data_IF_879988915430
#
_entry.id   IF_879988915430
#
_cell.length_a   1.000
_cell.length_b   1.000
_cell.length_c   1.000
_cell.angle_alpha   90.00
_cell.angle_beta   90.00
_cell.angle_gamma   90.00
#
_symmetry.space_group_name_H-M   'P 1'
#
loop_
_entity.id
_entity.type
_entity.pdbx_description
1 polymer ?
#
# COMPACT_ATOMS: atom_id res chain seq x y z
N UNK A 1 13.97 -7.18 12.70
CA UNK A 1 12.46 -7.74 12.79
C UNK A 1 12.41 -8.92 13.32
N UNK A 2 11.65 -9.82 14.82
CA UNK A 2 11.38 -10.77 14.78
C UNK A 2 10.22 -11.29 15.32
N UNK A 3 9.17 -12.13 15.14
CA UNK A 3 8.33 -12.60 16.20
C UNK A 3 8.54 -13.06 17.13
N UNK A 4 8.03 -13.16 17.98
CA UNK A 4 8.60 -13.72 19.30
C UNK A 4 7.13 -14.37 20.18
N UNK A 5 6.74 -15.46 21.19
CA UNK A 5 5.96 -16.18 21.27
C UNK A 5 4.78 -14.81 22.21
N UNK A 6 5.40 -13.50 22.06
CA UNK A 6 4.45 -12.90 23.28
C UNK A 6 4.46 -11.30 22.33
N UNK A 7 4.93 -11.39 21.53
CA UNK A 7 4.94 -10.27 20.29
C UNK A 7 6.02 -9.84 18.93
N UNK A 8 6.45 -9.18 18.64
CA UNK A 8 7.44 -8.45 18.18
C UNK A 8 9.19 -8.03 18.75
N UNK A 9 9.73 -8.66 18.26
CA UNK A 9 10.90 -7.43 18.69
C UNK A 9 11.45 -7.22 17.67
N UNK A 10 12.24 -5.45 18.34
CA UNK A 10 12.74 -4.75 17.02
C UNK A 10 13.92 -4.51 17.51
N UNK A 11 15.00 -4.75 16.75
CA UNK A 11 16.51 -4.63 17.38
C UNK A 11 17.52 -3.07 16.19
N UNK A 12 18.10 -2.73 16.70
CA UNK A 12 18.96 -1.34 16.15
C UNK A 12 17.54 -0.36 16.35
N UNK A 13 17.09 -0.18 17.50
CA UNK A 13 16.22 0.67 17.00
C UNK A 13 16.11 1.85 18.97
N UNK A 14 15.18 2.79 18.57
CA UNK A 14 14.96 3.45 19.93
C UNK A 14 13.67 3.55 20.54
N UNK A 15 13.77 3.47 21.86
CA UNK A 15 12.15 3.65 22.17
C UNK A 15 11.39 4.79 21.65
N UNK A 16 11.72 5.51 21.60
CA UNK A 16 10.89 6.87 20.12
C UNK A 16 10.81 6.33 19.36
N UNK A 17 11.27 5.42 18.39
CA UNK A 17 10.86 4.90 17.04
C UNK A 17 9.98 3.61 17.22
N UNK A 18 10.47 3.48 18.32
CA UNK A 18 8.99 2.29 18.58
C UNK A 18 7.59 2.90 18.71
N UNK A 19 7.25 3.82 19.40
CA UNK A 19 6.21 4.32 19.21
C UNK A 19 5.53 5.43 18.09
N UNK A 20 6.88 5.89 17.57
CA UNK A 20 6.61 6.68 16.42
C UNK A 20 6.64 6.12 15.27
N UNK A 21 7.52 5.20 14.79
CA UNK A 21 7.55 4.54 13.59
C UNK A 21 6.68 2.89 13.50
N UNK A 22 7.66 2.05 14.49
CA UNK A 22 6.40 0.61 14.27
C UNK A 22 5.31 0.27 15.10
N UNK A 23 5.16 1.10 15.87
CA UNK A 23 3.38 0.96 16.63
C UNK A 23 2.64 1.15 15.23
N UNK A 24 3.03 2.33 14.63
CA UNK A 24 1.71 2.32 13.50
C UNK A 24 2.08 1.87 12.56
N UNK A 25 3.57 1.79 12.14
CA UNK A 25 3.51 1.21 10.68
C UNK A 25 3.37 -0.56 10.81
N UNK A 26 3.17 -0.98 11.96
CA UNK A 26 2.29 -2.44 12.03
C UNK A 26 1.22 -2.72 12.49
N UNK A 27 0.56 -1.29 12.69
CA UNK A 27 -0.99 -0.98 12.90
C UNK A 27 -1.05 -1.80 14.37
N UNK A 28 -0.28 -1.31 15.38
CA UNK A 28 -0.84 -2.48 16.93
C UNK A 28 -1.74 -1.74 17.29
N UNK A 29 -2.08 -0.88 17.21
CA UNK A 29 -3.42 0.21 18.07
C UNK A 29 -4.38 0.07 17.46
N UNK A 30 -4.69 -0.54 16.85
CA UNK A 30 -5.88 -0.90 15.82
C UNK A 30 -6.53 -2.22 16.53
N UNK A 31 -7.83 -2.22 17.06
CA UNK A 31 -8.74 -2.72 17.48
C UNK A 31 -9.25 -3.58 16.25
N UNK A 32 -8.97 -4.72 15.76
CA UNK A 32 -9.59 -5.92 15.16
C UNK A 32 -10.26 -6.27 15.95
N UNK A 33 -11.31 -6.23 16.94
CA UNK A 33 -12.01 -6.97 17.66
C UNK A 33 -13.41 -6.85 16.93
N UNK A 34 -13.69 -6.08 16.28
CA UNK A 34 -15.08 -5.41 15.56
C UNK A 34 -15.17 -6.28 14.55
N UNK A 35 -14.01 -6.51 13.75
CA UNK A 35 -14.15 -7.54 12.81
C UNK A 35 -13.96 -8.99 12.55
N UNK A 36 -13.65 -8.88 13.77
CA UNK A 36 -13.73 -10.56 14.63
C UNK A 36 -14.51 -10.89 14.75
N UNK A 37 -15.72 -10.38 15.41
CA UNK A 37 -16.75 -10.34 15.46
C UNK A 37 -17.90 -10.37 15.12
N UNK A 38 -17.20 -9.73 14.01
CA UNK A 38 -18.38 -9.30 12.74
C UNK A 38 -18.26 -11.05 12.12
N UNK A 39 -17.16 -12.00 11.93
CA UNK A 39 -16.64 -13.14 11.05
C UNK A 39 -17.50 -14.26 11.90
N UNK A 40 -17.54 -14.32 13.25
CA UNK A 40 -18.44 -15.11 14.17
C UNK A 40 -19.76 -15.57 13.60
N UNK A 41 -20.42 -14.44 12.75
CA UNK A 41 -22.17 -14.57 12.17
C UNK A 41 -21.94 -15.89 11.00
N UNK A 42 -21.12 -16.11 10.68
CA UNK A 42 -20.74 -16.70 9.13
C UNK A 42 -19.65 -17.80 9.54
N UNK A 43 -20.27 -19.17 9.31
CA UNK A 43 -18.69 -20.26 9.46
C UNK A 43 -17.83 -20.47 8.72
N UNK A 44 -18.07 -19.96 7.46
CA UNK A 44 -16.63 -19.46 6.45
C UNK A 44 -15.82 -18.55 7.07
N UNK A 45 -16.54 -17.23 7.82
CA UNK A 45 -15.86 -16.46 7.99
C UNK A 45 -14.50 -16.52 9.03
N UNK A 46 -15.70 -17.05 10.40
CA UNK A 46 -14.93 -17.76 11.54
C UNK A 46 -13.71 -18.49 11.01
N UNK A 47 -13.85 -19.26 10.18
CA UNK A 47 -12.77 -20.20 9.62
C UNK A 47 -11.15 -19.17 8.89
N UNK A 48 -11.98 -18.28 8.22
CA UNK A 48 -11.07 -17.53 7.24
C UNK A 48 -10.30 -16.52 8.50
N UNK A 49 -10.91 -15.95 9.79
CA UNK A 49 -10.46 -15.30 10.63
C UNK A 49 -9.73 -15.60 11.66
N UNK A 50 -9.98 -17.10 11.94
CA UNK A 50 -8.77 -17.78 13.06
C UNK A 50 -7.42 -18.32 12.00
N UNK A 51 -7.67 -18.70 10.61
CA UNK A 51 -6.27 -18.58 9.87
C UNK A 51 -5.44 -17.16 9.43
N UNK A 52 -6.40 -16.31 9.84
CA UNK A 52 -5.98 -14.72 9.35
C UNK A 52 -5.43 -14.36 10.92
N UNK A 53 -5.53 -15.17 12.10
CA UNK A 53 -5.39 -14.12 13.52
C UNK A 53 -3.61 -13.66 13.33
N UNK A 54 -3.76 -12.44 13.38
CA UNK A 54 -2.73 -11.65 13.77
C UNK A 54 -2.26 -11.12 12.79
N UNK A 55 -2.88 -11.36 11.49
CA UNK A 55 -2.53 -10.71 9.96
C UNK A 55 -3.16 -8.72 10.56
N UNK A 56 -2.19 -8.20 10.10
CA UNK A 56 -2.49 -6.23 9.98
C UNK A 56 -2.47 -5.46 8.75
N UNK A 57 -2.84 -4.55 8.53
CA UNK A 57 -2.87 -3.76 7.53
C UNK A 57 -1.77 -2.81 7.61
N UNK A 58 -0.21 -2.89 6.91
CA UNK A 58 0.32 -2.40 7.11
C UNK A 58 0.28 -0.90 7.06
N UNK A 59 0.88 0.24 8.08
CA UNK A 59 0.50 1.30 7.47
C UNK A 59 2.05 1.64 6.60
N UNK A 60 1.93 2.09 5.77
CA UNK A 60 3.12 2.28 4.82
C UNK A 60 3.39 3.60 4.14
N UNK A 61 4.67 4.12 4.34
CA UNK A 61 4.68 5.70 3.58
C UNK A 61 4.24 6.06 2.52
N UNK A 62 3.23 7.64 2.49
CA UNK A 62 2.61 7.36 1.15
C UNK A 62 2.96 7.70 -0.09
N UNK A 63 4.21 8.31 0.07
CA UNK A 63 4.58 8.47 -1.84
C UNK A 63 5.41 7.04 -1.73
N UNK A 64 6.00 6.86 -0.87
CA UNK A 64 6.37 5.44 -1.60
C UNK A 64 5.23 4.32 -1.90
N UNK A 65 4.27 4.43 -1.55
CA UNK A 65 3.11 3.25 -1.54
C UNK A 65 2.60 4.08 -3.10
N UNK A 66 2.15 5.17 -3.31
CA UNK A 66 2.28 5.72 -4.58
C UNK A 66 2.84 5.66 -5.90
N UNK A 67 4.11 5.57 -5.41
CA UNK A 67 5.24 5.06 -6.55
C UNK A 67 5.27 3.67 -6.80
N UNK A 68 4.68 3.03 -5.41
CA UNK A 68 5.07 1.27 -5.52
C UNK A 68 3.75 0.78 -6.77
N UNK A 69 2.68 1.10 -5.75
CA UNK A 69 1.44 0.92 -6.61
C UNK A 69 0.97 1.16 -8.16
N UNK A 70 1.78 2.58 -8.47
CA UNK A 70 2.14 2.57 -10.04
C UNK A 70 3.26 1.54 -10.53
N UNK A 71 4.30 1.70 -10.14
CA UNK A 71 4.97 0.61 -10.16
C UNK A 71 4.62 -1.25 -10.91
N UNK A 72 3.47 -1.59 -10.09
CA UNK A 72 2.92 -2.83 -9.54
C UNK A 72 1.67 -2.83 -10.73
N UNK A 73 1.26 -2.02 -11.56
CA UNK A 73 0.62 -1.80 -11.91
C UNK A 73 0.38 -3.04 -13.38
N UNK A 74 -0.01 -3.92 -13.53
CA UNK A 74 -0.04 -5.05 -14.62
C UNK A 74 1.16 -5.84 -14.69
N UNK A 75 1.58 -6.16 -13.57
CA UNK A 75 3.36 -6.72 -13.23
C UNK A 75 3.48 -7.41 -12.44
N UNK A 76 4.52 -8.31 -12.49
CA UNK A 76 4.73 -9.49 -11.43
C UNK A 76 5.78 -8.94 -10.51
N UNK A 77 5.62 -9.79 -9.25
CA UNK A 77 6.75 -9.56 -7.80
C UNK A 77 7.64 -9.29 -8.40
N UNK A 78 8.13 -10.18 -8.97
CA UNK A 78 10.05 -10.47 -9.11
C UNK A 78 10.63 -9.07 -9.60
N UNK A 79 9.51 -8.75 -11.03
CA UNK A 79 9.92 -7.46 -11.78
C UNK A 79 9.89 -6.42 -10.79
N UNK A 80 8.99 -6.36 -10.17
CA UNK A 80 7.75 -4.95 -9.11
C UNK A 80 9.47 -4.56 -8.54
N UNK A 81 9.94 -6.19 -7.74
CA UNK A 81 11.07 -5.36 -6.63
C UNK A 81 12.29 -4.99 -7.26
N UNK A 82 12.64 -5.52 -8.98
CA UNK A 82 13.96 -5.14 -9.40
C UNK A 82 13.79 -3.82 -9.99
N UNK A 83 12.29 -3.40 -10.16
CA UNK A 83 12.01 -1.66 -10.46
C UNK A 83 12.47 -1.06 -9.22
N UNK A 84 11.67 -1.14 -8.08
CA UNK A 84 11.56 -0.68 -6.99
C UNK A 84 13.31 -0.98 -6.36
N UNK A 85 14.09 -1.38 -7.06
CA UNK A 85 15.42 -1.55 -6.08
C UNK A 85 16.43 -0.12 -6.61
N UNK A 86 15.87 -0.73 -8.20
CA UNK A 86 16.69 0.58 -9.31
C UNK A 86 16.72 1.83 -9.19
N UNK A 87 15.21 1.92 -8.92
CA UNK A 87 14.03 3.57 -8.83
C UNK A 87 15.14 4.29 -7.47
N UNK A 88 15.21 3.36 -6.29
CA UNK A 88 15.76 3.72 -5.21
C UNK A 88 17.32 3.83 -5.57
N UNK A 89 18.00 3.09 -6.20
CA UNK A 89 19.45 3.17 -6.48
C UNK A 89 19.54 4.72 -7.13
N UNK A 90 18.42 4.63 -8.01
CA UNK A 90 18.82 6.12 -8.98
C UNK A 90 18.37 7.31 -9.05
N UNK A 91 17.46 7.40 -7.77
CA UNK A 91 16.79 8.68 -7.00
C UNK A 91 16.77 8.32 -5.57
N UNK A 92 17.24 7.62 -4.72
CA UNK A 92 17.48 7.53 -3.42
C UNK A 92 18.25 8.16 -3.00
N UNK A 93 18.09 8.93 -1.31
CA UNK A 93 19.38 8.84 -1.09
C UNK A 93 20.29 7.78 -0.28
N UNK A 94 22.07 7.64 -0.46
CA UNK A 94 22.23 6.74 0.02
C UNK A 94 22.27 6.47 1.78
N UNK A 95 22.04 5.29 1.87
CA UNK A 95 21.90 4.81 3.51
C UNK A 95 23.26 3.58 3.98
N UNK A 96 23.95 4.14 4.71
CA UNK A 96 25.51 3.02 5.22
C UNK A 96 25.32 2.30 6.47
N UNK A 97 24.81 0.92 6.17
CA UNK A 97 25.00 0.13 7.14
C UNK A 97 26.12 -0.46 7.09
N UNK A 98 26.78 -0.48 8.68
CA UNK A 98 28.29 -0.95 7.99
C UNK A 98 28.90 -0.57 7.08
N UNK A 99 29.36 -1.96 6.39
CA UNK A 99 30.04 -1.78 5.20
C UNK A 99 29.07 -2.01 4.31
N UNK A 100 27.85 -1.88 4.12
CA UNK A 100 26.48 -2.07 3.04
C UNK A 100 26.17 -0.95 2.61
N UNK A 101 26.05 -0.77 1.21
CA UNK A 101 25.28 0.16 1.06
C UNK A 101 23.59 -0.16 0.42
N UNK A 102 22.82 0.93 1.35
CA UNK A 102 21.03 0.84 0.86
C UNK A 102 21.01 2.02 0.39
N UNK A 103 19.42 2.40 -0.37
CA UNK A 103 19.42 3.56 -0.59
C UNK A 103 17.75 3.91 -0.58
N UNK A 104 17.36 4.73 0.33
CA UNK A 104 15.85 5.17 0.82
C UNK A 104 15.16 5.17 -0.47
N UNK A 105 13.95 4.90 -0.14
CA UNK A 105 13.06 5.56 -1.10
C UNK A 105 12.52 7.06 -1.77
N UNK A 106 12.86 7.25 -2.84
CA UNK A 106 12.86 8.33 -3.21
C UNK A 106 11.93 9.27 -2.81
N UNK A 107 11.55 10.69 -2.93
CA UNK A 107 10.41 11.24 -3.11
C UNK A 107 10.59 12.26 -3.81
N UNK A 108 9.07 12.41 -4.24
CA UNK A 108 8.62 12.71 -5.35
C UNK A 108 9.43 14.16 -6.04
N UNK A 109 9.98 15.12 -4.98
CA UNK A 109 11.10 16.18 -5.37
C UNK A 109 12.55 15.64 -5.69
N UNK A 110 12.80 14.32 -5.77
CA UNK A 110 14.29 13.72 -6.23
C UNK A 110 14.03 13.68 -7.65
N UNK A 111 12.69 13.55 -8.15
CA UNK A 111 12.37 13.65 -9.46
C UNK A 111 11.48 15.10 -9.76
N UNK A 112 12.11 15.82 -9.44
CA UNK A 112 11.55 16.99 -9.69
C UNK A 112 11.88 17.45 -11.07
N UNK A 113 13.42 17.17 -11.99
CA UNK A 113 13.96 17.81 -12.82
C UNK A 113 14.08 16.56 -13.95
N UNK A 114 13.57 15.25 -13.29
CA UNK A 114 13.89 13.98 -14.11
C UNK A 114 13.04 14.11 -15.38
N UNK A 115 13.04 13.43 -16.56
CA UNK A 115 12.53 13.07 -17.95
C UNK A 115 12.24 11.90 -17.62
N UNK A 116 11.49 11.82 -18.53
CA UNK A 116 11.61 10.21 -19.13
C UNK A 116 12.40 9.15 -19.63
N UNK A 117 13.42 9.72 -20.00
CA UNK A 117 14.67 9.19 -20.55
C UNK A 117 15.66 8.73 -19.18
N UNK A 118 15.59 9.79 -18.23
CA UNK A 118 16.43 9.15 -16.90
C UNK A 118 15.83 8.18 -16.57
N UNK A 119 14.43 7.97 -16.41
CA UNK A 119 14.19 6.25 -15.82
C UNK A 119 14.57 5.22 -16.42
N UNK A 120 14.97 5.37 -17.76
CA UNK A 120 15.03 4.55 -18.75
C UNK A 120 16.17 3.11 -18.17
N UNK A 121 17.00 3.33 -17.04
CA UNK A 121 18.08 2.65 -16.42
C UNK A 121 16.94 1.80 -15.63
N UNK A 122 15.84 2.14 -14.99
CA UNK A 122 15.21 1.20 -14.37
C UNK A 122 14.17 0.24 -15.05
N UNK A 123 14.00 0.34 -16.10
CA UNK A 123 13.48 -0.63 -16.99
C UNK A 123 11.82 -1.02 -16.56
N UNK A 124 11.16 0.24 -15.95
CA UNK A 124 9.44 0.09 -16.10
C UNK A 124 8.75 0.27 -17.09
N UNK A 125 9.42 0.54 -18.25
CA UNK A 125 8.75 0.67 -19.44
C UNK A 125 7.51 2.00 -19.20
N UNK A 126 6.14 1.28 -19.81
CA UNK A 126 5.64 2.28 -19.71
C UNK A 126 5.05 3.07 -18.89
N UNK A 127 5.59 2.66 -17.47
CA UNK A 127 5.26 2.91 -16.19
C UNK A 127 6.38 4.70 -16.13
N UNK A 128 7.16 4.84 -16.67
CA UNK A 128 8.15 5.66 -16.67
C UNK A 128 7.48 7.74 -16.59
N UNK A 129 6.94 7.30 -17.49
CA UNK A 129 5.65 8.28 -18.10
C UNK A 129 4.63 8.37 -16.24
N UNK A 130 4.36 7.60 -16.46
CA UNK A 130 3.45 7.71 -14.74
C UNK A 130 4.05 7.58 -13.92
N UNK A 131 5.67 7.96 -13.28
CA UNK A 131 6.38 8.12 -12.47
C UNK A 131 6.47 9.35 -12.33
N UNK A 132 6.76 9.69 -13.66
CA UNK A 132 7.35 11.22 -13.81
C UNK A 132 6.10 12.17 -13.57
N UNK A 133 5.12 11.79 -14.24
CA UNK A 133 3.86 12.30 -14.25
C UNK A 133 3.19 12.42 -12.55
N UNK A 134 3.42 11.34 -11.85
CA UNK A 134 3.18 11.49 -10.33
C UNK A 134 3.95 12.73 -9.43
N UNK A 135 5.25 12.59 -10.01
CA UNK A 135 6.63 13.17 -9.36
C UNK A 135 5.99 14.64 -9.63
N UNK A 136 5.66 15.01 -10.47
CA UNK A 136 5.46 16.16 -10.92
C UNK A 136 3.96 17.21 -10.06
N UNK A 137 2.80 15.68 -10.42
CA UNK A 137 1.66 16.45 -9.18
C UNK A 137 1.98 16.87 -7.98
N UNK A 138 2.60 15.79 -7.56
CA UNK A 138 3.37 16.06 -5.92
C UNK A 138 3.89 17.08 -5.25
N UNK A 139 4.85 17.45 -6.77
CA UNK A 139 5.87 18.68 -6.22
C UNK A 139 5.16 19.91 -6.94
N UNK A 140 4.00 19.93 -7.65
CA UNK A 140 3.00 21.35 -8.09
C UNK A 140 2.67 21.55 -6.79
N UNK A 141 2.03 20.61 -5.84
CA UNK A 141 0.78 20.32 -5.40
C UNK A 141 1.20 20.23 -3.80
N UNK A 142 1.75 20.56 -2.52
CA UNK A 142 2.98 20.11 -1.67
C UNK A 142 0.96 19.89 -0.43
N UNK A 143 -0.20 20.07 -0.74
CA UNK A 143 -1.56 19.73 0.05
C UNK A 143 -2.45 18.31 -0.76
N UNK A 144 -1.55 17.72 -2.02
CA UNK A 144 -2.10 16.47 -2.51
C UNK A 144 -2.37 15.13 -1.35
N UNK A 145 -0.80 15.34 -0.45
CA UNK A 145 -0.97 14.15 -0.14
C UNK A 145 -1.72 14.32 1.67
N UNK A 146 -1.10 15.74 1.90
CA UNK A 146 -2.05 15.53 3.27
C UNK A 146 -3.64 15.56 3.21
N UNK A 147 -4.19 16.18 2.59
CA UNK A 147 -5.71 16.00 1.73
C UNK A 147 -6.31 15.17 1.38
N UNK A 148 -5.27 14.04 0.94
CA UNK A 148 -6.09 12.48 1.13
C UNK A 148 -6.84 12.08 2.36
N UNK A 149 -5.58 12.20 3.54
CA UNK A 149 -6.07 11.98 4.51
C UNK A 149 -7.66 12.41 5.66
N UNK A 150 -7.83 13.86 5.09
CA UNK A 150 -9.26 14.31 5.69
C UNK A 150 -10.14 14.31 4.82
N UNK A 151 -10.22 13.88 3.22
CA UNK A 151 -11.05 13.47 2.43
C UNK A 151 -11.97 11.93 2.82
N UNK A 152 -13.27 11.82 2.45
CA UNK A 152 -13.82 10.74 2.45
C UNK A 152 -12.76 9.76 1.45
N UNK A 153 -13.50 8.10 1.47
CA UNK A 153 -12.68 7.42 0.09
C UNK A 153 -13.21 7.57 -1.09
N UNK A 154 -14.34 8.14 -1.40
CA UNK A 154 -14.62 8.37 -2.90
C UNK A 154 -14.33 9.80 -3.41
N UNK A 155 -14.02 10.62 -2.57
CA UNK A 155 -13.31 11.76 -2.76
C UNK A 155 -11.84 11.80 -2.92
N UNK A 156 -11.20 11.01 -2.21
CA UNK A 156 -9.77 10.45 -1.93
C UNK A 156 -9.87 9.71 -3.23
N UNK A 157 -10.30 8.65 -3.83
CA UNK A 157 -10.47 7.76 -4.84
C UNK A 157 -10.11 8.80 -6.10
N UNK A 158 -11.35 9.42 -6.58
CA UNK A 158 -11.35 10.78 -7.37
C UNK A 158 -9.92 11.48 -7.54
N UNK A 159 -9.75 12.18 -6.27
CA UNK A 159 -8.26 12.61 -6.51
C UNK A 159 -6.92 11.83 -6.65
N UNK A 160 -6.69 11.09 -6.58
CA UNK A 160 -5.41 9.82 -6.51
C UNK A 160 -5.78 9.18 -8.05
N UNK A 161 -6.90 9.47 -8.56
CA UNK A 161 -7.02 9.36 -10.32
C UNK A 161 -7.00 10.03 -11.10
N UNK A 162 -6.79 11.68 -10.72
CA UNK A 162 -5.73 12.52 -11.00
C UNK A 162 -4.54 12.25 -12.30
N UNK A 163 -3.86 11.44 -11.35
CA UNK A 163 -2.38 10.89 -11.79
C UNK A 163 -2.71 9.85 -12.65
N UNK A 164 -2.07 9.71 -13.98
CA UNK A 164 -1.94 8.96 -14.93
C UNK A 164 -1.19 7.71 -14.18
N UNK A 165 -1.94 6.41 -14.34
CA UNK A 165 -2.07 5.32 -14.59
C UNK A 165 -2.44 4.51 -13.10
N UNK A 166 -2.77 5.60 -12.27
CA UNK A 166 -3.85 5.56 -11.05
C UNK A 166 -5.29 5.29 -11.42
N UNK A 167 -5.83 3.42 -11.63
CA UNK A 167 -7.04 3.18 -11.76
C UNK A 167 -7.64 3.07 -10.22
N UNK A 168 -9.30 3.00 -10.33
CA UNK A 168 -10.15 2.18 -9.14
C UNK A 168 -9.18 1.47 -8.15
N UNK A 169 -8.91 0.03 -8.51
CA UNK A 169 -8.21 -0.68 -8.13
C UNK A 169 -6.76 -0.03 -7.16
N UNK A 170 -5.84 0.62 -7.92
CA UNK A 170 -4.91 1.12 -7.23
C UNK A 170 -4.95 1.91 -6.21
N UNK A 171 -6.06 3.29 -6.94
CA UNK A 171 -6.88 4.30 -5.29
C UNK A 171 -7.14 3.36 -4.54
N UNK A 172 -7.72 2.63 -4.13
CA UNK A 172 -8.07 1.52 -3.37
C UNK A 172 -7.02 0.96 -2.46
N UNK A 173 -5.79 0.30 -3.57
CA UNK A 173 -4.91 -0.14 -2.41
C UNK A 173 -4.00 1.23 -1.75
N UNK A 174 -3.59 2.18 -2.47
CA UNK A 174 -3.13 3.81 -1.69
C UNK A 174 -3.73 3.91 -0.74
N UNK A 175 -5.27 3.98 -0.95
CA UNK A 175 -6.00 4.46 0.60
C UNK A 175 -5.88 3.39 1.75
N UNK A 176 -5.84 2.20 1.33
CA UNK A 176 -5.90 1.36 2.64
C UNK A 176 -4.47 1.16 2.93
N UNK A 177 -3.80 1.32 2.26
CA UNK A 177 -2.19 0.66 3.21
C UNK A 177 -1.12 1.94 3.24
N UNK A 178 -1.42 3.34 2.39
CA UNK A 178 -0.87 4.26 3.01
C UNK A 178 -1.59 5.58 4.36
N UNK A 179 -2.89 5.46 3.96
CA UNK A 179 -3.85 6.24 4.66
C UNK A 179 -5.01 5.41 5.79
N UNK A 180 -4.82 4.01 5.64
CA UNK A 180 -5.94 3.35 7.15
C UNK A 180 -6.88 3.50 6.21
N UNK A 181 -7.85 3.70 5.08
CA UNK A 181 -9.36 3.81 4.98
C UNK A 181 -9.84 2.41 4.79
N UNK A 182 -10.29 1.76 5.72
CA UNK A 182 -10.85 0.77 5.82
C UNK A 182 -12.11 0.92 4.86
N UNK A 183 -12.81 1.53 4.76
CA UNK A 183 -13.96 1.69 3.75
C UNK A 183 -13.83 1.25 2.22
N UNK A 184 -12.59 0.90 2.14
CA UNK A 184 -12.07 0.95 0.61
C UNK A 184 -12.06 -0.71 0.47
N UNK A 185 -12.12 -1.09 -0.62
CA UNK A 185 -12.34 -2.85 -1.06
C UNK A 185 -11.23 -2.86 -2.30
N UNK A 186 -10.07 -3.15 -2.40
CA UNK A 186 -9.29 -3.22 -3.51
C UNK A 186 -9.29 -4.28 -4.50
N UNK A 187 -10.47 -4.64 -5.36
CA UNK A 187 -10.84 -5.63 -5.92
C UNK A 187 -9.97 -5.60 -7.09
N UNK A 188 -9.08 -6.72 -6.83
CA UNK A 188 -8.00 -7.28 -7.89
C UNK A 188 -8.77 -8.39 -8.57
N UNK A 189 -7.81 -9.06 -9.68
CA UNK A 189 -8.45 -10.65 -10.15
C UNK A 189 -8.93 -11.61 -9.02
N UNK A 190 -7.90 -11.75 -8.17
CA UNK A 190 -7.85 -12.36 -7.26
C UNK A 190 -9.18 -12.76 -6.29
N UNK A 191 -9.28 -11.54 -5.77
CA UNK A 191 -10.78 -10.95 -4.95
C UNK A 191 -11.70 -10.85 -5.70
N UNK A 192 -11.58 -10.67 -7.15
CA UNK A 192 -13.11 -11.13 -7.92
C UNK A 192 -13.62 -12.72 -7.61
N UNK A 193 -12.23 -13.16 -8.39
CA UNK A 193 -12.03 -14.93 -8.42
C UNK A 193 -12.92 -15.28 -7.21
N UNK A 194 -12.20 -14.69 -6.15
CA UNK A 194 -12.85 -15.51 -4.73
C UNK A 194 -14.33 -15.44 -4.32
N UNK A 195 -14.73 -14.18 -4.23
CA UNK A 195 -15.96 -13.27 -4.84
C UNK A 195 -16.97 -14.36 -5.52
N UNK A 196 -16.59 -14.57 -6.86
CA UNK A 196 -17.89 -15.22 -7.70
C UNK A 196 -18.08 -17.05 -6.79
N UNK A 197 -16.56 -17.58 -6.65
CA UNK A 197 -16.23 -18.72 -6.74
C UNK A 197 -16.66 -19.67 -4.93
N UNK A 198 -16.37 -18.26 -4.27
CA UNK A 198 -16.48 -18.66 -2.60
C UNK A 198 -17.61 -18.14 -1.71
N UNK A 199 -17.97 -16.92 -2.39
CA UNK A 199 -18.88 -16.28 -1.79
C UNK A 199 -20.28 -16.50 -2.05
N UNK A 200 -20.38 -16.89 -3.33
CA UNK A 200 -22.01 -16.93 -3.90
C UNK A 200 -22.33 -18.21 -3.61
N UNK A 201 -21.30 -19.65 -2.73
CA UNK A 201 -21.18 -20.66 -2.28
C UNK A 201 -21.81 -20.55 -0.95
N UNK A 202 -20.84 -19.61 -0.19
CA UNK A 202 -21.37 -19.65 0.86
C UNK A 202 -22.15 -18.28 1.53
N UNK A 203 -22.88 -17.75 0.87
CA UNK A 203 -23.37 -16.69 1.40
C UNK A 203 -24.75 -16.48 0.78
N UNK A 204 -26.19 -16.43 1.40
CA UNK A 204 -27.10 -15.56 0.85
C UNK A 204 -27.13 -14.25 -0.13
N UNK A 205 -27.76 -14.12 -1.19
CA UNK A 205 -28.39 -13.12 -1.89
C UNK A 205 -28.01 -12.04 -0.44
N UNK A 206 -28.89 -12.14 0.37
CA UNK A 206 -29.38 -10.92 1.42
C UNK A 206 -27.98 -11.18 2.23
N UNK A 207 -27.37 -11.69 2.74
CA UNK A 207 -25.91 -11.39 3.55
C UNK A 207 -24.51 -11.01 2.82
N UNK A 208 -24.69 -11.19 1.17
CA UNK A 208 -24.41 -10.24 0.25
C UNK A 208 -24.26 -8.77 0.05
N UNK A 209 -25.49 -8.40 0.19
CA UNK A 209 -26.12 -7.14 0.20
C UNK A 209 -26.67 -7.05 -1.64
N UNK A 210 -27.12 -5.85 -1.43
CA UNK A 210 -27.83 -5.61 -3.10
C UNK A 210 -26.61 -4.58 -3.84
N UNK A 211 -25.42 -4.98 -3.58
CA UNK A 211 -24.59 -3.98 -4.16
C UNK A 211 -23.33 -4.91 -4.53
N UNK A 212 -23.31 -6.53 -3.78
CA UNK A 212 -21.92 -7.41 -4.32
C UNK A 212 -21.73 -7.65 -5.28
#
# INVERSE_FOLDING_TARGET
MRQTENGIAVGNTTEEDIYKVWIPYLDLEHDYKPVRDFCKNNAFLTAAAERGKGIRILKQAPEETIFSFIISSNNNISRIKKIVEAFCALFGEEIWVGNRLFYAFPKAEALKNATVEDLEPIHAGFRDRYLIDCARVLNENGDFIPSLSSLDADEARKKLKTIKGIGDKVADCILLFAFQKYDVFPKDVWINRVTREVFHENFSEKELGENA
#
